data_IF_625688091450
#
_entry.id   IF_625688091450
#
_cell.length_a   1.000
_cell.length_b   1.000
_cell.length_c   1.000
_cell.angle_alpha   90.00
_cell.angle_beta   90.00
_cell.angle_gamma   90.00
#
_symmetry.space_group_name_H-M   'P 1'
#
loop_
_entity.id
_entity.type
_entity.pdbx_description
1 polymer ?
#
# COMPACT_ATOMS: atom_id res chain seq x y z
N UNK A 1 38.86 -15.33 91.18
CA UNK A 1 39.15 -15.56 89.48
C UNK A 1 37.74 -16.40 89.58
N UNK A 2 36.96 -15.55 89.22
CA UNK A 2 35.38 -16.03 88.59
C UNK A 2 34.63 -15.36 87.72
N UNK A 3 34.72 -15.99 86.56
CA UNK A 3 34.11 -15.75 84.93
C UNK A 3 32.64 -15.40 85.45
N UNK A 4 32.34 -14.23 84.44
CA UNK A 4 31.01 -13.45 84.30
C UNK A 4 30.61 -13.88 82.51
N UNK A 5 29.50 -14.57 82.90
CA UNK A 5 28.58 -14.97 81.01
C UNK A 5 27.97 -13.81 81.12
N UNK A 6 28.00 -13.22 79.66
CA UNK A 6 27.55 -12.24 78.79
C UNK A 6 25.70 -12.84 78.52
N UNK A 7 25.13 -12.06 79.07
CA UNK A 7 23.38 -12.56 78.69
C UNK A 7 23.52 -11.46 77.38
N UNK A 8 22.64 -12.70 76.23
CA UNK A 8 22.10 -12.24 74.69
C UNK A 8 20.81 -11.42 75.23
N UNK A 9 20.61 -10.13 74.51
CA UNK A 9 19.23 -9.98 74.59
C UNK A 9 19.04 -9.12 72.82
N UNK A 10 17.99 -9.87 71.97
CA UNK A 10 17.51 -10.26 71.02
C UNK A 10 17.14 -8.90 70.39
N UNK A 11 18.58 -8.68 69.23
CA UNK A 11 17.77 -7.95 67.83
C UNK A 11 16.20 -8.25 66.56
N UNK A 12 15.87 -7.64 66.30
CA UNK A 12 15.50 -7.34 65.10
C UNK A 12 14.04 -7.49 65.32
N UNK A 13 12.83 -6.67 65.52
CA UNK A 13 11.26 -6.64 64.85
C UNK A 13 11.72 -6.66 63.33
N UNK A 14 11.89 -7.25 62.21
CA UNK A 14 11.67 -7.11 61.25
C UNK A 14 10.67 -6.61 60.52
N UNK A 15 10.65 -5.31 59.91
CA UNK A 15 9.23 -4.47 58.97
C UNK A 15 8.38 -5.64 58.75
N UNK A 16 7.35 -5.59 58.28
CA UNK A 16 6.05 -6.60 57.63
C UNK A 16 6.67 -6.48 55.90
N UNK A 17 6.34 -7.55 55.56
CA UNK A 17 6.84 -7.59 53.81
C UNK A 17 5.85 -6.67 53.83
N UNK A 18 5.59 -6.03 53.01
CA UNK A 18 4.84 -5.45 51.68
C UNK A 18 3.98 -6.03 50.78
N UNK A 19 2.94 -7.13 51.03
CA UNK A 19 2.48 -7.70 50.21
C UNK A 19 2.24 -7.75 49.07
N UNK A 20 2.78 -8.76 48.19
CA UNK A 20 2.85 -8.21 46.70
C UNK A 20 1.68 -8.95 46.30
N UNK A 21 0.86 -7.50 45.58
CA UNK A 21 -0.62 -7.69 45.33
C UNK A 21 -0.76 -8.69 43.70
N UNK A 22 -0.81 -10.05 43.93
CA UNK A 22 -0.92 -10.60 42.64
C UNK A 22 -2.27 -10.10 41.58
N UNK A 23 -2.22 -9.17 41.29
CA UNK A 23 -3.29 -8.25 40.96
C UNK A 23 -2.50 -7.78 39.13
N UNK A 24 -3.05 -7.69 37.88
CA UNK A 24 -2.16 -7.81 36.81
C UNK A 24 -1.95 -6.55 36.62
N UNK A 25 -0.42 -5.78 36.98
CA UNK A 25 -0.37 -4.79 36.82
C UNK A 25 -0.30 -3.64 35.76
N UNK A 26 -0.43 -4.14 34.45
CA UNK A 26 -0.89 -3.61 33.26
C UNK A 26 -2.43 -3.45 33.54
N UNK A 27 -3.33 -3.98 33.82
CA UNK A 27 -4.65 -3.70 34.26
C UNK A 27 -4.69 -2.55 34.96
N UNK A 28 -4.02 -2.30 36.09
CA UNK A 28 -4.32 -1.19 37.06
C UNK A 28 -3.70 -0.03 36.22
N UNK A 29 -2.52 -0.34 35.47
CA UNK A 29 -2.18 0.73 34.86
C UNK A 29 -3.74 1.62 33.97
N UNK A 30 -3.92 0.51 32.84
CA UNK A 30 -4.94 0.58 31.92
C UNK A 30 -6.04 1.52 32.82
N UNK A 31 -6.66 1.02 34.01
CA UNK A 31 -7.70 1.53 34.37
C UNK A 31 -7.81 2.83 35.04
N UNK A 32 -6.42 2.97 35.25
CA UNK A 32 -6.06 4.48 35.63
C UNK A 32 -6.05 5.45 34.71
N UNK A 33 -5.80 4.76 33.27
CA UNK A 33 -5.57 5.70 32.51
C UNK A 33 -7.00 6.28 31.94
N UNK A 34 -7.68 4.69 31.81
CA UNK A 34 -8.96 5.29 31.49
C UNK A 34 -9.71 6.36 32.13
N UNK A 35 -9.30 5.80 33.83
CA UNK A 35 -10.26 6.59 34.48
C UNK A 35 -9.66 8.39 34.49
N UNK A 36 -8.36 8.73 34.06
CA UNK A 36 -8.07 9.74 33.72
C UNK A 36 -8.19 10.70 32.49
N UNK A 37 -8.28 10.05 31.46
CA UNK A 37 -9.01 9.97 30.31
C UNK A 37 -10.45 10.46 30.52
N UNK A 38 -11.31 10.04 30.89
CA UNK A 38 -12.61 10.35 31.66
C UNK A 38 -13.03 12.04 31.94
N UNK A 39 -11.79 12.06 33.18
CA UNK A 39 -11.80 13.27 33.80
C UNK A 39 -11.52 14.63 32.79
N UNK A 40 -11.06 14.61 31.67
CA UNK A 40 -10.52 15.34 30.54
C UNK A 40 -11.11 15.08 29.08
N UNK A 41 -12.34 14.90 28.52
CA UNK A 41 -12.78 13.85 27.80
C UNK A 41 -12.39 14.98 26.35
N UNK A 42 -12.77 16.35 26.50
CA UNK A 42 -12.35 17.26 25.10
C UNK A 42 -11.09 16.84 24.75
N UNK A 43 -9.54 16.94 25.74
CA UNK A 43 -8.38 17.29 25.04
C UNK A 43 -8.38 15.93 24.39
N UNK A 44 -8.61 14.69 25.52
CA UNK A 44 -8.73 13.11 24.62
C UNK A 44 -8.90 13.29 23.26
N UNK A 45 -10.44 13.45 22.90
CA UNK A 45 -10.91 13.61 21.71
C UNK A 45 -10.06 14.76 20.46
N UNK A 46 -10.14 15.51 20.91
CA UNK A 46 -8.99 16.38 20.36
C UNK A 46 -7.51 15.55 19.66
N UNK A 47 -6.53 15.27 20.65
CA UNK A 47 -5.88 15.05 20.32
C UNK A 47 -5.82 13.53 19.42
N UNK A 48 -6.74 12.53 19.66
CA UNK A 48 -7.39 11.36 19.25
C UNK A 48 -7.39 11.79 17.25
N UNK A 49 -8.55 12.76 17.44
CA UNK A 49 -8.81 13.26 15.93
C UNK A 49 -7.92 13.93 15.52
N UNK A 50 -7.18 14.55 16.34
CA UNK A 50 -6.13 15.23 14.98
C UNK A 50 -4.89 14.04 14.62
N UNK A 51 -4.45 13.31 15.37
CA UNK A 51 -3.91 12.28 15.36
C UNK A 51 -4.61 11.17 14.00
N UNK A 52 -5.21 11.01 13.72
CA UNK A 52 -6.49 10.43 13.38
C UNK A 52 -6.48 10.49 11.87
N UNK A 53 -7.24 12.29 11.97
CA UNK A 53 -6.83 12.72 10.76
C UNK A 53 -5.68 12.46 10.02
N UNK A 54 -4.55 12.61 10.38
CA UNK A 54 -3.05 12.48 9.75
C UNK A 54 -2.81 11.28 9.37
N UNK A 55 -3.19 9.85 10.36
CA UNK A 55 -3.86 8.74 10.08
C UNK A 55 -4.40 8.48 8.90
N UNK A 56 -5.29 8.96 8.87
CA UNK A 56 -6.27 8.54 7.95
C UNK A 56 -6.17 8.78 6.25
N UNK A 57 -5.13 10.06 6.48
CA UNK A 57 -5.01 11.07 4.86
C UNK A 57 -3.81 9.73 4.59
N UNK A 58 -3.07 9.60 5.53
CA UNK A 58 -1.74 8.55 4.85
C UNK A 58 -1.98 7.50 4.37
N UNK A 59 -2.95 6.94 5.52
CA UNK A 59 -4.08 5.74 4.89
C UNK A 59 -4.87 5.75 3.78
N UNK A 60 -4.83 6.68 3.66
CA UNK A 60 -6.18 6.79 1.93
C UNK A 60 -5.05 6.94 1.17
N UNK A 61 -4.12 7.59 0.97
CA UNK A 61 -3.11 7.71 0.09
C UNK A 61 -2.01 6.65 -0.23
N UNK A 62 -2.05 5.93 0.67
CA UNK A 62 -1.29 4.42 0.96
C UNK A 62 -2.58 3.40 0.29
N UNK A 63 -3.27 3.33 0.46
CA UNK A 63 -4.14 2.58 -0.12
C UNK A 63 -4.39 2.41 -1.55
N UNK A 64 -4.52 3.66 -1.98
CA UNK A 64 -4.40 4.46 -3.54
C UNK A 64 -3.53 4.13 -3.83
N UNK A 65 -1.98 4.01 -3.54
CA UNK A 65 -0.87 3.79 -3.99
C UNK A 65 -0.69 2.57 -4.25
N UNK A 66 -1.47 1.70 -3.10
CA UNK A 66 -0.83 -0.13 -3.73
C UNK A 66 -2.22 -0.46 -3.92
N UNK A 67 -3.12 0.13 -4.58
CA UNK A 67 -4.12 -0.09 -5.12
C UNK A 67 -3.64 -0.39 -7.28
N UNK A 68 -3.21 1.13 -6.95
CA UNK A 68 -2.75 1.16 -8.88
C UNK A 68 -1.35 0.37 -8.53
N UNK A 69 -0.35 0.57 -7.73
CA UNK A 69 0.18 -0.85 -7.96
C UNK A 69 -0.03 -2.57 -8.33
N UNK A 70 -1.32 -2.66 -7.55
CA UNK A 70 -2.01 -4.40 -7.92
C UNK A 70 -2.48 -4.10 -9.42
N UNK A 71 -2.97 -2.97 -9.71
CA UNK A 71 -4.04 -2.57 -11.09
C UNK A 71 -2.34 -2.52 -11.89
N UNK A 72 -1.22 -1.98 -11.68
CA UNK A 72 -0.23 -2.08 -12.52
C UNK A 72 0.07 -3.71 -12.71
N UNK A 73 0.57 -4.32 -11.62
CA UNK A 73 1.31 -5.81 -11.72
C UNK A 73 -0.02 -6.85 -12.72
N UNK A 74 -1.26 -6.54 -12.05
CA UNK A 74 -2.46 -7.48 -12.91
C UNK A 74 -2.48 -7.48 -14.10
N UNK A 75 -2.43 -5.69 -14.61
CA UNK A 75 -2.60 -5.45 -16.06
C UNK A 75 -1.47 -5.81 -17.20
N UNK A 76 -0.11 -6.26 -16.70
CA UNK A 76 1.58 -6.72 -16.90
C UNK A 76 0.62 -8.14 -16.87
N UNK A 77 0.40 -8.49 -15.83
CA UNK A 77 0.04 -10.72 -15.87
C UNK A 77 -1.06 -10.52 -17.15
N UNK A 78 -2.05 -9.91 -17.10
CA UNK A 78 -3.03 -10.12 -18.03
C UNK A 78 -2.44 -9.94 -19.66
N UNK A 79 -1.49 -9.03 -19.50
CA UNK A 79 -0.97 -8.79 -21.07
C UNK A 79 0.02 -10.11 -21.14
N UNK A 80 1.26 -10.87 -20.52
CA UNK A 80 2.39 -11.42 -21.19
C UNK A 80 1.69 -12.44 -20.83
N UNK A 81 1.01 -13.07 -19.48
CA UNK A 81 0.80 -14.52 -19.35
C UNK A 81 2.11 -14.99 -19.17
N UNK A 82 2.41 -16.45 -19.83
CA UNK A 82 3.85 -16.66 -19.64
C UNK A 82 5.11 -16.39 -20.69
N UNK A 83 4.65 -15.26 -21.43
CA UNK A 83 5.93 -14.37 -22.41
C UNK A 83 7.02 -14.37 -21.30
N UNK A 84 7.86 -14.30 -22.12
CA UNK A 84 9.33 -14.03 -21.47
C UNK A 84 10.19 -12.22 -21.81
N UNK A 85 9.65 -11.67 -23.36
CA UNK A 85 9.75 -11.13 -23.64
C UNK A 85 8.19 -10.18 -24.46
N UNK A 86 7.95 -8.79 -24.04
CA UNK A 86 6.84 -7.64 -24.27
C UNK A 86 7.32 -6.92 -25.41
N UNK A 87 6.85 -6.82 -26.84
CA UNK A 87 7.30 -6.09 -27.89
C UNK A 87 6.52 -5.05 -28.26
N UNK A 88 6.35 -3.78 -27.72
CA UNK A 88 5.35 -2.89 -27.29
C UNK A 88 6.00 -1.73 -29.03
N UNK A 89 4.76 -0.76 -29.47
CA UNK A 89 5.33 -0.24 -30.76
C UNK A 89 5.67 0.50 -30.00
N UNK A 90 5.91 2.09 -31.21
CA UNK A 90 6.96 3.06 -30.82
C UNK A 90 5.56 4.07 -30.30
N UNK A 91 4.73 4.13 -30.44
CA UNK A 91 4.04 4.94 -29.07
C UNK A 91 3.87 4.37 -28.43
N UNK A 92 4.15 3.32 -27.86
CA UNK A 92 4.03 2.57 -26.11
C UNK A 92 3.16 1.79 -26.16
N UNK A 93 2.89 1.62 -25.03
CA UNK A 93 1.36 0.87 -24.02
C UNK A 93 0.74 1.89 -23.03
N UNK A 94 -0.25 2.16 -23.18
CA UNK A 94 -0.82 2.88 -21.89
C UNK A 94 -1.79 2.22 -20.82
N UNK A 95 -1.97 2.87 -20.27
CA UNK A 95 -3.62 1.79 -19.16
C UNK A 95 -4.27 3.01 -18.95
N UNK A 96 -5.05 2.39 -19.84
CA UNK A 96 -6.63 3.29 -20.21
C UNK A 96 -7.40 3.45 -19.03
N UNK A 97 -7.83 4.33 -17.74
CA UNK A 97 -8.51 4.50 -16.77
C UNK A 97 -10.19 3.99 -17.44
N UNK A 98 -10.67 4.25 -17.89
CA UNK A 98 -11.51 4.04 -18.44
C UNK A 98 -11.98 2.95 -18.90
N UNK A 99 -11.48 1.58 -19.61
CA UNK A 99 -11.22 0.28 -19.60
C UNK A 99 -10.72 -0.35 -19.00
N UNK A 100 -10.00 0.28 -17.90
CA UNK A 100 -9.25 -0.61 -16.48
C UNK A 100 -8.32 -1.31 -16.96
N UNK A 101 -7.53 -1.43 -18.22
CA UNK A 101 -6.91 -2.31 -19.38
C UNK A 101 -5.35 -1.79 -20.02
N UNK A 102 -4.15 -2.43 -19.78
CA UNK A 102 -3.22 -1.55 -21.12
C UNK A 102 -4.02 -1.85 -22.64
N UNK A 103 -3.29 -0.92 -23.14
CA UNK A 103 -3.78 -0.33 -24.79
C UNK A 103 -2.89 -0.01 -25.61
N UNK A 104 -2.38 -0.38 -26.82
CA UNK A 104 -1.42 0.14 -27.57
C UNK A 104 -1.93 1.59 -27.96
N UNK A 105 -0.51 2.15 -27.68
CA UNK A 105 -0.56 3.08 -28.30
C UNK A 105 -0.24 3.08 -30.01
N UNK A 106 -0.46 2.24 -30.78
CA UNK A 106 -0.11 2.07 -32.40
C UNK A 106 0.29 0.87 -32.78
N UNK A 107 0.18 0.74 -34.26
CA UNK A 107 0.59 -0.76 -34.81
C UNK A 107 1.80 -1.20 -34.10
N UNK A 108 1.05 -2.76 -33.76
CA UNK A 108 2.56 -3.35 -33.55
C UNK A 108 3.30 -3.56 -34.70
N UNK A 109 4.45 -3.37 -33.56
CA UNK A 109 5.92 -3.73 -34.66
C UNK A 109 6.01 -5.00 -35.57
N UNK A 110 6.66 -4.71 -36.69
CA UNK A 110 7.18 -5.60 -37.82
C UNK A 110 8.32 -6.18 -37.79
N UNK A 111 8.07 -7.89 -36.94
CA UNK A 111 9.56 -8.51 -36.35
C UNK A 111 9.22 -9.77 -37.23
N UNK A 112 10.47 -9.69 -37.76
CA UNK A 112 10.67 -11.47 -37.94
C UNK A 112 11.16 -12.40 -36.66
N UNK A 113 10.25 -12.81 -36.71
CA UNK A 113 10.23 -14.35 -35.25
C UNK A 113 11.22 -14.80 -35.68
N UNK A 114 12.50 -15.19 -34.88
CA UNK A 114 13.67 -16.12 -34.97
C UNK A 114 13.77 -17.52 -35.31
N UNK A 115 14.21 -18.31 -35.92
CA UNK A 115 13.43 -19.66 -35.56
C UNK A 115 13.57 -20.27 -34.23
N UNK A 116 12.73 -20.99 -33.40
CA UNK A 116 12.51 -21.77 -32.66
C UNK A 116 11.78 -20.63 -31.12
N UNK A 117 11.67 -19.34 -31.62
CA UNK A 117 11.00 -18.23 -30.81
C UNK A 117 9.76 -18.56 -31.32
N UNK A 118 8.31 -18.32 -30.35
CA UNK A 118 7.19 -18.09 -30.22
C UNK A 118 6.41 -16.69 -30.46
N UNK A 119 5.66 -15.88 -31.06
CA UNK A 119 5.79 -14.96 -31.30
C UNK A 119 4.12 -14.68 -31.21
N UNK A 120 3.50 -14.40 -30.46
CA UNK A 120 2.07 -13.76 -30.02
C UNK A 120 1.63 -12.32 -30.70
N UNK A 121 0.83 -12.56 -31.76
CA UNK A 121 0.85 -10.99 -31.96
C UNK A 121 -0.52 -10.47 -30.97
N UNK A 122 -0.70 -9.62 -30.51
CA UNK A 122 -2.33 -9.34 -29.88
C UNK A 122 -2.46 -7.85 -30.69
N UNK A 123 -3.84 -7.77 -31.24
CA UNK A 123 -4.21 -6.44 -31.24
C UNK A 123 -4.65 -5.75 -30.27
N UNK A 124 -4.59 -4.85 -29.66
CA UNK A 124 -5.31 -4.15 -28.74
C UNK A 124 -5.52 -2.59 -28.82
N UNK A 125 -7.06 -2.10 -28.46
CA UNK A 125 -7.41 -0.81 -29.17
C UNK A 125 -8.53 -0.60 -27.23
N UNK A 126 -9.29 0.44 -28.19
CA UNK A 126 -10.81 1.01 -27.19
C UNK A 126 -11.81 0.83 -28.13
N UNK A 127 -12.26 0.21 -27.30
CA UNK A 127 -14.26 0.05 -28.00
C UNK A 127 -15.17 -0.29 -27.11
N UNK A 128 -16.67 0.29 -27.47
CA UNK A 128 -17.53 0.28 -26.66
C UNK A 128 -18.34 -1.10 -26.81
N UNK A 129 -19.03 -0.98 -25.43
CA UNK A 129 -20.14 -2.61 -25.40
C UNK A 129 -21.14 -1.83 -24.41
N UNK A 130 -22.13 -1.60 -25.12
CA UNK A 130 -23.20 -1.06 -24.31
C UNK A 130 -23.21 0.54 -23.98
N UNK A 131 -22.66 1.03 -24.81
CA UNK A 131 -21.82 2.68 -24.73
C UNK A 131 -21.19 2.58 -23.08
N UNK A 132 -20.00 1.68 -22.81
CA UNK A 132 -19.41 1.09 -21.97
C UNK A 132 -17.57 1.11 -22.78
N UNK A 133 -16.76 1.91 -22.14
CA UNK A 133 -15.94 1.58 -22.83
C UNK A 133 -15.04 0.17 -22.28
N UNK A 134 -14.54 -0.04 -23.00
CA UNK A 134 -13.71 -1.54 -22.93
C UNK A 134 -12.81 -1.66 -23.92
N UNK A 135 -11.67 -2.61 -23.06
CA UNK A 135 -10.48 -2.71 -24.00
C UNK A 135 -10.76 -4.27 -24.46
N UNK A 136 -10.44 -3.94 -26.01
CA UNK A 136 -10.67 -4.99 -26.95
C UNK A 136 -9.23 -5.53 -27.69
N UNK A 137 -9.21 -7.11 -27.41
CA UNK A 137 -7.81 -7.58 -27.78
C UNK A 137 -8.64 -8.88 -29.20
N UNK A 138 -7.10 -8.70 -29.75
CA UNK A 138 -7.67 -9.75 -31.20
C UNK A 138 -7.00 -10.99 -30.69
N UNK A 139 -6.92 -12.52 -30.88
CA UNK A 139 -6.28 -13.62 -30.58
C UNK A 139 -7.15 -14.71 -31.63
N UNK A 140 -5.90 -15.13 -32.95
CA UNK A 140 -6.06 -16.02 -34.00
C UNK A 140 -6.58 -17.30 -33.35
N UNK A 141 -6.78 -17.76 -32.17
CA UNK A 141 -7.91 -18.83 -31.34
C UNK A 141 -8.76 -18.86 -31.25
N UNK A 142 -9.36 -17.41 -31.19
CA UNK A 142 -11.02 -17.03 -30.77
C UNK A 142 -11.42 -17.34 -32.05
N UNK A 143 -13.21 -18.02 -32.07
CA UNK A 143 -13.70 -18.31 -33.32
C UNK A 143 -14.63 -16.66 -33.51
N UNK A 144 -14.58 -16.79 -34.74
CA UNK A 144 -15.22 -15.51 -35.14
C UNK A 144 -16.73 -15.00 -35.06
N UNK A 145 -16.88 -16.03 -34.27
CA UNK A 145 -19.01 -15.83 -33.99
C UNK A 145 -18.50 -15.52 -32.35
N UNK A 146 -17.83 -15.70 -31.51
CA UNK A 146 -17.46 -15.20 -29.94
C UNK A 146 -16.48 -14.19 -29.61
N UNK A 147 -17.10 -13.61 -28.22
CA UNK A 147 -16.61 -12.34 -27.95
C UNK A 147 -16.12 -13.01 -26.15
N UNK A 148 -15.29 -13.33 -26.10
CA UNK A 148 -14.75 -13.71 -24.57
C UNK A 148 -14.44 -12.40 -23.52
N UNK A 149 -15.52 -12.33 -22.86
CA UNK A 149 -15.23 -11.60 -21.78
C UNK A 149 -14.35 -12.09 -20.40
N UNK A 150 -13.48 -10.94 -19.87
CA UNK A 150 -12.52 -11.44 -18.87
C UNK A 150 -14.07 -11.38 -17.67
N UNK A 151 -13.84 -12.30 -16.25
CA UNK A 151 -14.63 -11.77 -15.40
C UNK A 151 -14.97 -10.76 -14.74
N UNK A 152 -14.05 -9.74 -14.74
CA UNK A 152 -14.37 -8.79 -14.11
C UNK A 152 -15.22 -7.29 -15.30
N UNK A 153 -14.72 -7.78 -16.78
CA UNK A 153 -15.52 -6.60 -18.01
C UNK A 153 -16.90 -7.30 -17.60
N UNK A 154 -17.18 -8.83 -18.00
CA UNK A 154 -18.41 -9.63 -17.58
C UNK A 154 -19.05 -9.00 -16.57
N UNK A 155 -18.91 -9.06 -15.24
CA UNK A 155 -19.48 -8.69 -14.31
C UNK A 155 -19.73 -6.78 -14.27
N UNK A 156 -19.38 -6.16 -14.94
CA UNK A 156 -18.70 -4.60 -14.92
C UNK A 156 -20.23 -4.24 -16.13
N UNK A 157 -20.31 -5.01 -17.02
CA UNK A 157 -21.32 -5.10 -17.90
C UNK A 157 -22.47 -5.68 -18.19
N UNK A 158 -22.90 -6.81 -16.73
CA UNK A 158 -23.82 -7.27 -16.55
C UNK A 158 -24.12 -8.50 -17.82
N UNK A 159 -22.63 -9.12 -18.25
CA UNK A 159 -23.14 -10.11 -19.37
C UNK A 159 -22.62 -11.60 -19.17
N UNK A 160 -23.74 -12.40 -19.02
CA UNK A 160 -23.40 -14.04 -18.86
C UNK A 160 -23.14 -14.71 -20.50
N UNK A 161 -22.29 -16.08 -19.58
CA UNK A 161 -21.95 -16.92 -21.20
C UNK A 161 -23.62 -17.26 -21.79
N UNK A 162 -23.26 -16.84 -22.91
CA UNK A 162 -24.52 -17.28 -24.12
C UNK A 162 -25.39 -15.87 -24.26
N UNK A 163 -25.09 -15.01 -24.01
CA UNK A 163 -25.36 -13.53 -24.68
C UNK A 163 -24.98 -13.43 -25.59
N UNK A 164 -26.05 -12.73 -26.81
CA UNK A 164 -25.39 -12.08 -27.59
C UNK A 164 -25.69 -10.63 -27.39
N UNK A 165 -23.86 -10.31 -27.76
CA UNK A 165 -23.06 -8.57 -27.42
C UNK A 165 -23.01 -8.23 -28.65
N UNK A 166 -23.24 -6.95 -29.34
CA UNK A 166 -22.93 -6.26 -30.10
C UNK A 166 -21.57 -5.65 -29.44
N UNK A 167 -20.66 -6.00 -30.44
CA UNK A 167 -19.21 -5.17 -29.67
C UNK A 167 -18.32 -4.77 -31.41
N UNK A 168 -18.32 -3.60 -31.15
CA UNK A 168 -18.38 -2.77 -32.40
C UNK A 168 -19.04 -2.92 -33.81
N UNK A 169 -20.00 -3.10 -33.64
CA UNK A 169 -20.96 -3.61 -35.07
C UNK A 169 -21.21 -5.10 -35.24
N UNK A 170 -20.58 -5.81 -34.70
CA UNK A 170 -20.50 -7.55 -34.39
C UNK A 170 -21.34 -7.92 -33.70
N UNK A 171 -22.43 -8.75 -34.22
CA UNK A 171 -23.22 -9.56 -33.27
C UNK A 171 -22.37 -10.98 -32.81
N UNK A 172 -21.98 -10.94 -31.39
CA UNK A 172 -21.19 -11.92 -31.07
C UNK A 172 -21.88 -12.55 -29.84
N UNK A 173 -21.45 -14.30 -29.70
CA UNK A 173 -22.00 -14.49 -28.72
C UNK A 173 -20.81 -14.32 -27.65
N UNK A 174 -20.51 -14.41 -26.49
CA UNK A 174 -20.40 -13.72 -25.00
C UNK A 174 -20.08 -15.21 -24.59
N UNK A 175 -18.85 -15.51 -24.76
CA UNK A 175 -18.36 -16.44 -22.97
C UNK A 175 -17.44 -15.80 -22.11
N UNK A 176 -17.44 -16.36 -21.08
CA UNK A 176 -16.55 -15.54 -19.65
C UNK A 176 -15.90 -16.60 -19.69
N UNK A 177 -14.41 -16.44 -19.86
CA UNK A 177 -12.96 -16.48 -19.06
C UNK A 177 -11.90 -15.53 -18.71
N UNK A 178 -11.05 -16.04 -17.95
CA UNK A 178 -10.12 -15.68 -17.40
C UNK A 178 -10.58 -13.96 -16.60
N UNK A 179 -9.70 -13.84 -15.69
CA UNK A 179 -9.91 -12.69 -14.87
C UNK A 179 -9.74 -11.15 -14.98
N UNK A 180 -9.19 -10.98 -16.86
CA UNK A 180 -9.26 -9.63 -17.42
C UNK A 180 -9.90 -8.64 -17.09
N UNK A 181 -9.68 -7.25 -17.31
CA UNK A 181 -10.88 -6.71 -17.73
C UNK A 181 -10.52 -6.49 -19.95
N UNK A 182 -10.31 -7.18 -20.33
CA UNK A 182 -10.50 -7.27 -21.88
C UNK A 182 -11.57 -8.03 -22.40
N UNK A 183 -11.99 -7.85 -23.48
CA UNK A 183 -13.13 -9.03 -24.20
C UNK A 183 -11.92 -8.93 -25.00
N UNK A 184 -11.62 -10.39 -25.68
CA UNK A 184 -11.34 -10.98 -26.37
C UNK A 184 -12.14 -11.24 -28.07
N UNK A 185 -12.02 -10.98 -28.95
CA UNK A 185 -12.75 -11.68 -30.02
C UNK A 185 -11.42 -12.12 -30.77
N UNK A 186 -11.79 -12.77 -32.23
CA UNK A 186 -11.06 -12.92 -33.14
C UNK A 186 -10.12 -11.95 -33.81
N UNK A 187 -9.07 -11.98 -34.28
CA UNK A 187 -8.49 -11.24 -34.68
C UNK A 187 -8.74 -10.53 -35.86
N UNK A 188 -9.28 -10.93 -36.59
CA UNK A 188 -9.79 -9.99 -37.80
C UNK A 188 -11.26 -9.50 -37.56
N UNK A 189 -11.93 -9.20 -36.49
CA UNK A 189 -13.25 -8.55 -36.48
C UNK A 189 -12.43 -7.40 -34.92
N UNK A 190 -11.09 -7.79 -34.43
CA UNK A 190 -10.43 -6.68 -34.31
C UNK A 190 -9.78 -5.89 -34.83
N UNK A 191 -9.40 -6.22 -36.06
CA UNK A 191 -8.53 -5.49 -37.07
C UNK A 191 -9.54 -4.67 -37.52
N UNK A 192 -10.59 -4.93 -37.88
CA UNK A 192 -12.11 -4.22 -38.42
C UNK A 192 -12.43 -2.83 -37.31
N UNK A 193 -12.05 -3.34 -35.80
CA UNK A 193 -12.78 -2.25 -34.87
C UNK A 193 -11.88 -1.55 -34.67
N UNK A 194 -10.57 -2.26 -34.38
CA UNK A 194 -9.42 -1.20 -34.07
C UNK A 194 -8.30 -1.31 -34.41
N UNK A 195 -8.30 -1.62 -35.78
CA UNK A 195 -7.00 -1.16 -36.73
C UNK A 195 -5.96 -2.62 -36.84
N UNK A 196 -5.08 -2.00 -36.69
CA UNK A 196 -3.54 -2.83 -36.51
C UNK A 196 -2.72 -2.36 -35.03
N UNK A 197 -2.88 -1.34 -34.34
CA UNK A 197 -2.75 -1.28 -32.81
C UNK A 197 -3.07 -2.48 -32.43
N UNK A 198 -1.24 -2.77 -31.64
CA UNK A 198 -1.16 -3.64 -30.33
C UNK A 198 0.19 -4.03 -30.24
N UNK A 199 0.62 -5.23 -29.55
CA UNK A 199 1.34 -5.37 -29.29
C UNK A 199 2.23 -6.68 -29.46
N UNK A 200 3.27 -7.57 -29.25
CA UNK A 200 4.09 -8.98 -29.24
C UNK A 200 3.92 -9.72 -27.87
N UNK A 201 3.64 -10.68 -27.36
CA UNK A 201 4.08 -11.34 -26.59
C UNK A 201 5.01 -12.59 -27.12
N UNK A 202 6.00 -12.83 -26.70
CA UNK A 202 7.16 -13.45 -27.15
C UNK A 202 7.73 -14.44 -25.86
N UNK A 203 7.76 -16.17 -26.51
CA UNK A 203 8.10 -17.01 -25.30
C UNK A 203 9.17 -17.29 -26.21
N UNK A 204 10.74 -17.78 -25.28
CA UNK A 204 11.76 -18.07 -25.53
C UNK A 204 11.59 -19.88 -26.24
N UNK A 205 12.37 -20.07 -26.56
CA UNK A 205 13.04 -21.58 -27.26
C UNK A 205 12.65 -22.27 -25.83
N UNK A 206 12.30 -23.51 -25.97
CA UNK A 206 11.85 -24.91 -24.94
C UNK A 206 13.20 -24.71 -24.18
N UNK A 207 13.71 -24.88 -22.94
CA UNK A 207 15.01 -25.25 -22.06
C UNK A 207 15.64 -24.10 -21.98
N UNK A 208 15.45 -22.76 -22.40
CA UNK A 208 16.29 -21.27 -22.61
C UNK A 208 15.45 -20.30 -21.64
N UNK A 209 14.30 -20.23 -21.17
CA UNK A 209 13.54 -19.53 -20.37
C UNK A 209 14.15 -18.81 -19.57
N UNK A 210 14.86 -19.03 -18.68
CA UNK A 210 16.19 -18.52 -17.67
C UNK A 210 17.27 -17.52 -18.31
N UNK A 211 17.09 -17.49 -19.31
CA UNK A 211 18.52 -16.88 -19.94
C UNK A 211 18.60 -15.76 -19.82
N UNK A 212 19.33 -14.86 -19.49
CA UNK A 212 19.57 -13.51 -19.23
C UNK A 212 19.36 -12.41 -20.09
N UNK A 213 19.85 -12.88 -21.42
CA UNK A 213 20.60 -12.56 -22.44
C UNK A 213 19.09 -12.44 -24.14
N UNK A 214 18.11 -13.06 -23.46
CA UNK A 214 16.95 -13.44 -24.63
C UNK A 214 16.51 -12.15 -24.97
N UNK A 215 16.84 -10.74 -24.22
CA UNK A 215 16.16 -9.60 -24.99
C UNK A 215 17.05 -9.34 -25.88
N UNK A 216 18.38 -9.16 -25.43
CA UNK A 216 19.47 -8.99 -26.50
C UNK A 216 19.68 -10.03 -27.94
N UNK A 217 19.46 -11.26 -27.48
CA UNK A 217 19.41 -11.91 -28.64
C UNK A 217 18.83 -11.98 -29.70
N UNK A 218 16.76 -11.88 -28.76
CA UNK A 218 15.92 -11.17 -29.65
C UNK A 218 15.82 -9.91 -30.58
N UNK A 219 16.39 -9.39 -29.94
CA UNK A 219 16.59 -7.58 -29.96
C UNK A 219 17.96 -7.83 -31.28
N UNK A 220 18.87 -8.19 -31.02
CA UNK A 220 19.98 -8.73 -32.35
C UNK A 220 19.01 -9.53 -33.76
N UNK A 221 17.79 -10.06 -33.92
CA UNK A 221 17.51 -10.26 -34.67
C UNK A 221 16.49 -9.79 -35.28
N UNK A 222 15.73 -8.98 -34.19
CA UNK A 222 14.40 -8.15 -35.42
C UNK A 222 15.07 -6.59 -34.80
N UNK A 223 16.42 -6.15 -34.77
CA UNK A 223 16.75 -4.99 -34.71
C UNK A 223 16.15 -3.99 -33.96
N UNK A 224 15.24 -4.55 -32.62
CA UNK A 224 14.88 -3.31 -31.59
C UNK A 224 15.60 -3.31 -30.58
N UNK A 225 15.12 -2.23 -30.04
CA UNK A 225 16.11 -2.10 -29.12
C UNK A 225 15.49 -2.17 -27.74
N UNK A 226 15.87 -3.08 -26.46
CA UNK A 226 15.71 -3.81 -25.58
C UNK A 226 16.09 -3.52 -24.51
N UNK A 227 14.92 -3.37 -23.12
CA UNK A 227 15.20 -3.10 -21.89
C UNK A 227 14.73 -4.04 -20.92
N UNK A 228 15.06 -4.17 -19.30
CA UNK A 228 14.44 -4.58 -18.36
C UNK A 228 13.78 -3.71 -17.76
N UNK A 229 14.13 -2.69 -17.87
CA UNK A 229 13.27 -1.08 -17.01
C UNK A 229 11.97 -0.62 -17.77
N UNK A 230 11.07 -0.89 -17.00
CA UNK A 230 9.42 -0.24 -17.28
C UNK A 230 9.40 1.36 -17.38
N UNK A 231 10.05 1.85 -16.75
CA UNK A 231 10.57 3.16 -16.65
C UNK A 231 10.66 3.78 -18.50
N UNK A 232 11.57 3.25 -18.97
CA UNK A 232 12.12 3.03 -20.75
C UNK A 232 11.19 3.97 -20.97
N UNK A 233 10.96 4.16 -22.36
CA UNK A 233 9.90 4.49 -23.18
C UNK A 233 10.18 4.45 -24.44
N UNK A 234 9.66 3.79 -25.18
CA UNK A 234 10.31 3.80 -26.91
C UNK A 234 10.17 4.37 -27.46
N UNK A 235 11.29 5.14 -28.06
CA UNK A 235 11.72 5.84 -28.90
C UNK A 235 10.45 6.24 -30.29
N UNK A 236 9.51 7.69 -30.17
CA UNK A 236 8.71 7.83 -30.42
C UNK A 236 9.05 8.10 -32.12
N UNK A 237 10.27 7.73 -32.67
CA UNK A 237 10.47 7.80 -34.19
C UNK A 237 11.39 6.21 -34.24
N UNK A 238 11.56 5.14 -33.41
CA UNK A 238 11.91 4.29 -33.64
C UNK A 238 10.48 3.34 -34.36
N UNK A 239 11.08 1.69 -33.99
CA UNK A 239 9.82 0.70 -34.90
C UNK A 239 8.99 0.31 -33.26
N UNK A 240 9.77 0.26 -32.13
CA UNK A 240 9.32 -0.24 -31.27
C UNK A 240 10.35 -0.40 -29.88
N UNK A 241 9.75 -1.09 -28.95
CA UNK A 241 11.02 -1.57 -27.78
C UNK A 241 10.03 -3.14 -27.48
N UNK A 242 11.72 -3.48 -26.95
CA UNK A 242 11.34 -5.25 -26.07
C UNK A 242 11.38 -4.87 -24.43
N UNK A 243 10.13 -5.25 -23.78
CA UNK A 243 10.77 -4.91 -22.85
C UNK A 243 10.95 -6.90 -21.98
N UNK A 244 12.03 -6.77 -21.18
CA UNK A 244 12.71 -7.98 -21.37
C UNK A 244 12.01 -8.34 -19.59
N UNK A 245 11.11 -9.18 -19.34
CA UNK A 245 9.86 -9.27 -18.70
C UNK A 245 11.23 -10.57 -17.50
N UNK A 246 12.11 -11.19 -18.02
CA UNK A 246 12.23 -12.36 -17.22
C UNK A 246 14.24 -11.59 -16.83
N UNK A 247 14.71 -11.12 -18.19
CA UNK A 247 16.29 -10.50 -17.78
C UNK A 247 16.19 -9.04 -16.95
N UNK A 248 17.51 -8.70 -16.83
CA UNK A 248 17.94 -7.70 -16.15
C UNK A 248 18.37 -7.76 -14.54
N UNK A 249 19.26 -6.79 -14.19
CA UNK A 249 20.05 -7.08 -13.14
C UNK A 249 19.08 -6.36 -11.96
N UNK A 250 19.00 -6.96 -11.11
CA UNK A 250 18.59 -6.76 -9.81
C UNK A 250 17.57 -7.71 -9.23
N UNK A 251 16.80 -7.78 -7.79
CA UNK A 251 16.17 -8.26 -7.18
C UNK A 251 15.21 -8.54 -7.37
N UNK A 252 14.25 -7.34 -8.28
CA UNK A 252 12.74 -7.26 -8.51
C UNK A 252 12.30 -8.14 -9.51
N UNK A 253 11.50 -8.62 -9.86
CA UNK A 253 10.85 -8.66 -10.81
C UNK A 253 10.38 -7.45 -11.79
N UNK A 254 10.20 -8.08 -12.94
CA UNK A 254 9.67 -7.16 -14.09
C UNK A 254 8.06 -6.85 -13.07
N UNK A 255 7.21 -7.38 -13.08
CA UNK A 255 6.01 -6.92 -12.49
C UNK A 255 6.05 -5.64 -11.18
N UNK A 256 6.75 -6.29 -10.60
CA UNK A 256 7.24 -5.79 -9.23
C UNK A 256 7.70 -4.40 -9.52
N UNK A 257 8.55 -3.95 -10.54
CA UNK A 257 8.94 -2.83 -11.04
C UNK A 257 8.17 -1.95 -11.33
N UNK A 258 6.98 -2.81 -12.59
CA UNK A 258 6.29 -2.14 -13.34
C UNK A 258 4.46 -2.00 -12.59
N UNK A 259 4.66 -2.19 -11.24
CA UNK A 259 3.73 -1.79 -10.57
C UNK A 259 4.55 -0.87 -9.00
N UNK A 260 5.63 -0.69 -9.24
CA UNK A 260 6.32 0.36 -8.62
C UNK A 260 6.43 1.69 -9.30
N UNK A 261 6.06 1.11 -11.04
CA UNK A 261 5.91 2.73 -11.10
C UNK A 261 4.63 3.73 -11.09
N UNK A 262 3.67 2.17 -11.18
CA UNK A 262 2.20 2.96 -10.73
C UNK A 262 2.30 3.36 -9.16
N UNK A 263 2.69 2.80 -8.38
CA UNK A 263 2.52 3.13 -7.01
C UNK A 263 3.54 4.35 -6.31
N UNK A 264 4.59 4.54 -7.64
CA UNK A 264 5.00 5.80 -7.58
C UNK A 264 4.24 7.32 -8.29
N UNK A 265 3.86 6.89 -9.59
CA UNK A 265 2.73 7.97 -9.39
C UNK A 265 1.95 8.72 -8.95
N UNK A 266 0.72 7.81 -8.00
CA UNK A 266 0.44 8.39 -6.87
C UNK A 266 1.05 9.05 -5.81
N UNK A 267 2.27 8.40 -5.31
CA UNK A 267 3.02 8.69 -4.04
C UNK A 267 3.48 10.13 -4.52
N UNK A 268 4.14 10.60 -5.62
CA UNK A 268 4.67 11.64 -6.15
C UNK A 268 3.91 13.07 -6.80
N UNK A 269 2.44 12.12 -6.86
CA UNK A 269 1.31 13.70 -6.95
C UNK A 269 0.80 14.14 -6.08
N UNK A 270 0.35 15.42 -6.33
CA UNK A 270 -0.32 16.03 -5.33
C UNK A 270 -1.08 15.56 -4.19
N UNK A 271 -1.56 14.56 -4.71
CA UNK A 271 -2.25 13.24 -3.40
C UNK A 271 -1.02 13.26 -2.34
N UNK A 272 -0.48 12.75 -2.75
CA UNK A 272 1.00 12.49 -2.30
C UNK A 272 1.41 13.39 -1.31
N UNK A 273 1.49 14.59 -1.57
CA UNK A 273 2.57 15.71 -1.07
C UNK A 273 1.39 16.25 -0.01
N UNK A 274 -0.11 16.26 0.01
CA UNK A 274 -1.42 16.69 0.72
C UNK A 274 -1.22 15.40 1.47
N UNK A 275 -1.19 14.15 1.61
CA UNK A 275 -0.99 13.16 2.50
C UNK A 275 0.69 13.92 3.51
N UNK A 276 1.61 14.05 3.09
CA UNK A 276 2.77 14.10 3.32
C UNK A 276 3.00 15.29 4.61
N UNK A 277 1.87 16.33 4.09
CA UNK A 277 1.39 17.85 5.08
C UNK A 277 0.52 17.56 5.94
N UNK A 278 -0.31 16.78 5.44
CA UNK A 278 -1.38 16.28 6.46
C UNK A 278 -0.76 15.44 8.16
N UNK A 279 0.34 14.28 7.40
CA UNK A 279 1.35 13.77 8.52
C UNK A 279 1.97 14.57 9.32
N UNK A 280 2.74 15.33 8.31
CA UNK A 280 3.39 16.46 9.61
C UNK A 280 2.85 17.19 10.81
N UNK A 281 1.93 17.73 9.89
CA UNK A 281 0.38 18.65 10.54
C UNK A 281 0.12 18.04 12.02
N UNK A 282 -0.61 16.50 11.58
CA UNK A 282 -0.91 15.51 12.81
C UNK A 282 0.46 15.43 13.66
N UNK A 283 1.31 14.70 13.38
CA UNK A 283 2.21 14.93 14.48
C UNK A 283 2.79 15.96 15.18
N UNK A 284 2.29 17.00 14.54
CA UNK A 284 2.66 18.36 15.33
C UNK A 284 1.46 18.64 16.14
N UNK A 285 0.07 18.17 16.33
CA UNK A 285 -0.93 18.42 16.86
C UNK A 285 -0.54 17.17 18.15
N UNK A 286 -0.41 16.19 17.89
CA UNK A 286 -0.19 14.97 18.35
C UNK A 286 1.18 15.68 20.07
N UNK A 287 1.89 16.06 19.13
CA UNK A 287 3.52 16.66 20.25
C UNK A 287 3.07 17.84 20.87
N UNK A 288 2.16 18.90 20.20
CA UNK A 288 1.79 20.00 20.93
C UNK A 288 0.69 19.76 21.96
N UNK A 289 0.06 19.01 21.99
CA UNK A 289 -1.41 18.13 22.82
C UNK A 289 -0.56 17.30 23.96
N UNK A 290 0.28 16.60 23.68
CA UNK A 290 1.00 15.66 24.61
C UNK A 290 2.08 16.74 25.45
N UNK A 291 2.70 18.03 24.93
CA UNK A 291 3.51 18.76 25.73
C UNK A 291 2.36 19.78 26.79
N UNK A 292 1.72 20.21 26.38
CA UNK A 292 0.27 20.82 26.88
C UNK A 292 -0.05 19.62 28.30
N UNK A 293 -0.19 18.58 28.02
CA UNK A 293 -0.80 17.51 28.98
C UNK A 293 0.38 17.58 29.91
N UNK A 294 1.57 17.44 29.55
CA UNK A 294 2.82 17.45 30.80
C UNK A 294 2.97 18.54 31.38
N UNK A 295 2.49 19.95 30.82
CA UNK A 295 2.57 20.99 31.14
C UNK A 295 1.19 21.39 32.08
N UNK A 296 0.15 20.66 32.28
CA UNK A 296 -0.89 20.93 33.03
C UNK A 296 -0.61 19.99 34.33
N UNK A 297 -0.22 18.67 34.16
CA UNK A 297 0.06 18.07 35.44
C UNK A 297 1.62 17.93 35.90
N UNK A 298 2.26 19.11 35.67
CA UNK A 298 3.92 19.20 36.35
C UNK A 298 3.64 19.49 37.88
N UNK A 299 3.01 20.03 38.27
CA UNK A 299 3.06 19.91 39.40
C UNK A 299 2.36 18.53 40.43
N UNK A 300 2.06 17.82 39.81
CA UNK A 300 1.62 16.33 40.30
C UNK A 300 3.09 15.57 39.76
N UNK A 301 3.50 15.47 39.08
CA UNK A 301 4.87 14.83 38.59
C UNK A 301 6.00 15.53 39.63
N UNK A 302 6.18 16.80 40.32
CA UNK A 302 6.69 17.10 41.00
C UNK A 302 6.80 16.48 42.72
N UNK A 303 5.19 16.41 42.90
CA UNK A 303 4.76 15.64 44.52
C UNK A 303 5.22 14.25 44.18
N UNK A 304 5.29 13.51 42.98
CA UNK A 304 5.16 12.47 43.12
C UNK A 304 7.11 12.21 42.94
N UNK A 305 7.67 12.76 42.27
CA UNK A 305 9.17 12.67 41.80
C UNK A 305 9.82 13.01 43.64
N UNK A 306 8.97 13.54 44.50
CA UNK A 306 9.60 13.96 45.77
C UNK A 306 9.11 13.08 46.70
N UNK A 307 8.33 12.02 46.49
CA UNK A 307 8.11 11.34 47.24
C UNK A 307 8.99 9.47 46.45
N UNK A 308 9.80 9.29 45.30
CA UNK A 308 10.44 8.56 44.65
C UNK A 308 9.86 7.63 43.74
N UNK A 309 8.18 7.77 43.54
CA UNK A 309 7.67 7.16 42.51
C UNK A 309 7.97 8.18 40.92
N UNK A 310 8.85 8.94 40.57
CA UNK A 310 8.85 9.14 39.27
C UNK A 310 8.94 7.97 38.00
N UNK A 311 9.18 6.66 38.35
CA UNK A 311 9.15 5.81 37.68
C UNK A 311 7.70 5.19 37.13
N UNK A 312 7.16 5.10 38.10
CA UNK A 312 5.21 4.81 38.51
C UNK A 312 4.86 5.69 37.06
N UNK A 313 4.74 7.19 37.53
CA UNK A 313 4.53 8.00 36.86
C UNK A 313 4.56 8.37 35.60
N UNK A 314 6.06 7.70 35.11
CA UNK A 314 6.39 7.75 33.55
C UNK A 314 5.64 6.47 32.90
N UNK A 315 5.03 5.68 33.29
CA UNK A 315 4.81 4.31 33.42
C UNK A 315 2.80 4.41 32.82
N UNK A 316 2.28 5.24 33.80
CA UNK A 316 1.17 5.45 33.77
C UNK A 316 0.77 6.74 32.47
N UNK A 317 1.61 7.58 32.49
CA UNK A 317 1.68 8.44 31.26
C UNK A 317 1.96 7.77 29.98
N UNK A 318 3.12 6.83 30.21
CA UNK A 318 3.24 6.15 28.70
C UNK A 318 2.01 5.19 28.69
N UNK A 319 1.50 4.55 29.03
CA UNK A 319 0.56 3.65 29.07
C UNK A 319 -0.96 4.79 28.78
N UNK A 320 -1.34 6.20 29.37
CA UNK A 320 -2.07 6.63 28.78
C UNK A 320 -1.97 7.27 27.11
N UNK A 321 -0.98 7.38 26.84
CA UNK A 321 -0.50 7.81 25.47
C UNK A 321 -0.35 6.96 24.43
N UNK A 322 -0.18 5.59 24.87
CA UNK A 322 -0.53 4.52 24.02
C UNK A 322 -2.42 4.14 23.71
N UNK A 323 -2.54 4.09 24.58
CA UNK A 323 -4.15 4.33 24.32
C UNK A 323 -4.86 5.13 23.50
N UNK A 324 -3.94 6.92 23.59
CA UNK A 324 -4.38 7.80 22.52
C UNK A 324 -4.08 7.23 21.17
N UNK A 325 -2.59 7.12 21.37
CA UNK A 325 -2.13 6.51 19.78
C UNK A 325 -2.43 5.15 18.92
N UNK A 326 -3.36 4.53 19.96
CA UNK A 326 -4.10 3.03 19.60
C UNK A 326 -5.65 3.71 19.14
N UNK A 327 -6.40 4.24 19.63
CA UNK A 327 -7.47 5.10 19.42
C UNK A 327 -7.66 5.68 18.06
N UNK A 328 -6.65 6.40 17.83
CA UNK A 328 -5.83 7.48 16.70
C UNK A 328 -5.92 6.01 15.78
N UNK A 329 -5.17 5.31 15.92
CA UNK A 329 -4.98 4.30 14.74
C UNK A 329 -5.91 3.76 14.01
N UNK A 330 -6.90 3.20 15.11
CA UNK A 330 -8.08 2.48 14.85
C UNK A 330 -8.98 3.42 13.89
N UNK A 331 -9.15 4.83 14.90
CA UNK A 331 -10.20 5.69 14.34
C UNK A 331 -9.82 6.39 13.17
N UNK A 332 -8.52 6.32 12.49
CA UNK A 332 -7.91 6.72 11.46
C UNK A 332 -8.33 5.89 10.31
N UNK A 333 -7.52 4.55 10.55
CA UNK A 333 -7.24 3.50 9.60
C UNK A 333 -8.74 2.92 9.17
N UNK A 334 -9.59 2.83 10.19
CA UNK A 334 -11.13 2.40 9.70
C UNK A 334 -11.58 4.10 8.94
N UNK A 335 -11.74 5.01 9.55
CA UNK A 335 -12.21 6.38 8.87
C UNK A 335 -11.42 6.13 7.51
N UNK A 336 -10.41 6.16 6.99
CA UNK A 336 -9.69 5.79 5.87
C UNK A 336 -10.24 5.02 4.99
N UNK A 337 -10.85 3.63 5.49
CA UNK A 337 -10.92 2.43 4.40
C UNK A 337 -12.68 2.90 4.27
N UNK A 338 -13.27 3.12 5.40
CA UNK A 338 -14.58 4.23 4.72
C UNK A 338 -14.71 4.97 3.66
N UNK A 339 -13.65 6.02 3.68
CA UNK A 339 -13.69 7.10 2.61
C UNK A 339 -13.36 6.56 1.57
N UNK A 340 -12.06 5.76 1.59
CA UNK A 340 -11.70 5.40 0.34
C UNK A 340 -13.04 4.09 -0.50
N UNK A 341 -13.72 3.18 0.22
CA UNK A 341 -14.93 2.52 -0.43
C UNK A 341 -16.08 3.04 -0.65
N UNK A 342 -16.01 4.29 0.01
CA UNK A 342 -17.20 5.18 -0.89
C UNK A 342 -16.74 6.21 -2.23
N UNK A 343 -15.50 6.45 -1.64
CA UNK A 343 -15.19 7.42 -2.64
C UNK A 343 -15.02 6.98 -3.91
N UNK A 344 -13.67 6.17 -4.08
CA UNK A 344 -13.46 5.26 -5.29
C UNK A 344 -13.47 3.55 -4.98
N UNK A 345 -14.87 2.95 -4.94
CA UNK A 345 -15.13 1.79 -5.15
C UNK A 345 -14.67 0.89 -5.76
N UNK A 346 -13.94 1.12 -6.92
CA UNK A 346 -13.12 0.48 -8.45
C UNK A 346 -11.60 0.42 -7.92
N UNK A 347 -11.28 1.32 -6.82
CA UNK A 347 -10.18 0.75 -6.13
C UNK A 347 -9.66 0.65 -5.08
N UNK A 348 -11.00 0.34 -4.02
CA UNK A 348 -11.07 -0.09 -2.58
C UNK A 348 -10.80 -1.61 -2.43
N UNK A 349 -9.43 -2.36 -2.62
CA UNK A 349 -9.13 -3.31 -2.20
C UNK A 349 -8.59 -3.79 -0.36
N UNK A 350 -9.54 -4.68 0.01
CA UNK A 350 -9.39 -4.82 1.42
C UNK A 350 -7.42 -4.71 1.35
N UNK A 351 -6.75 -5.22 0.58
CA UNK A 351 -5.71 -5.95 0.82
C UNK A 351 -4.62 -4.93 0.95
N UNK A 352 -5.28 -4.02 -0.23
CA UNK A 352 -4.15 -2.59 0.04
C UNK A 352 -4.49 -1.96 0.80
N UNK A 353 -6.10 -1.91 1.65
CA UNK A 353 -5.94 -1.71 3.28
C UNK A 353 -5.29 -1.71 3.96
N UNK A 354 -5.07 -3.09 3.60
CA UNK A 354 -4.41 -3.57 4.99
C UNK A 354 -2.96 -3.43 5.07
N UNK A 355 -2.64 -3.40 3.81
CA UNK A 355 -0.97 -3.02 3.67
C UNK A 355 -0.67 -1.52 4.18
N UNK A 356 -1.25 -0.74 3.57
CA UNK A 356 -1.22 0.58 4.28
C UNK A 356 -1.37 0.92 5.69
N UNK A 357 -2.74 -0.14 6.21
CA UNK A 357 -2.46 -0.02 7.67
C UNK A 357 -1.49 -0.32 8.42
N UNK A 358 -1.34 -1.80 8.12
CA UNK A 358 0.27 -2.00 8.87
C UNK A 358 1.62 -1.34 8.38
N UNK A 359 1.61 -0.64 7.64
CA UNK A 359 2.89 0.43 7.20
C UNK A 359 2.33 1.39 7.88
N UNK A 360 1.59 2.11 8.23
CA UNK A 360 0.94 3.24 9.31
C UNK A 360 1.06 2.76 10.59
N UNK A 361 0.89 1.36 11.13
CA UNK A 361 1.01 1.02 12.40
C UNK A 361 2.60 0.75 12.25
N UNK A 362 3.58 0.15 11.57
CA UNK A 362 5.13 0.34 12.17
C UNK A 362 5.41 1.86 12.50
N UNK A 363 5.16 2.94 11.84
CA UNK A 363 5.39 4.12 12.70
C UNK A 363 4.66 4.34 13.65
N UNK A 364 4.08 3.50 14.63
CA UNK A 364 3.25 4.29 15.58
C UNK A 364 4.30 3.85 16.61
N UNK A 365 5.49 2.91 17.06
CA UNK A 365 6.50 3.15 17.70
C UNK A 365 7.31 4.29 18.07
N UNK A 366 7.68 4.95 17.28
CA UNK A 366 8.39 5.76 16.56
C UNK A 366 8.03 7.31 17.13
N UNK A 367 6.50 7.18 16.45
CA UNK A 367 5.45 8.07 17.27
C UNK A 367 5.48 8.03 18.82
N UNK A 368 5.24 7.44 19.63
CA UNK A 368 5.23 7.04 20.56
C UNK A 368 6.57 7.56 21.55
N UNK A 369 7.62 7.09 20.96
CA UNK A 369 8.82 7.23 21.56
C UNK A 369 9.28 9.36 21.06
N UNK A 370 8.91 9.83 20.27
CA UNK A 370 8.63 11.45 19.96
C UNK A 370 7.83 11.83 20.47
N UNK A 371 6.70 11.49 20.38
CA UNK A 371 5.10 12.50 20.72
C UNK A 371 5.23 12.33 22.59
N UNK A 372 5.41 11.25 23.22
CA UNK A 372 5.14 11.02 24.58
C UNK A 372 6.25 10.70 25.20
N UNK A 373 7.49 9.98 25.56
CA UNK A 373 8.40 10.04 25.78
C UNK A 373 9.33 10.81 25.82
N UNK A 374 9.73 11.66 24.70
CA UNK A 374 10.33 12.75 25.31
C UNK A 374 10.16 13.71 25.68
N UNK A 375 9.13 14.27 25.52
CA UNK A 375 8.17 15.62 26.70
C UNK A 375 8.72 14.63 28.21
N UNK A 376 8.21 13.50 28.46
CA UNK A 376 7.93 13.21 29.73
C UNK A 376 9.28 13.15 30.01
N UNK A 377 10.28 12.61 29.45
CA UNK A 377 11.79 12.13 29.93
C UNK A 377 12.51 14.01 30.22
N UNK A 378 12.30 14.81 29.85
CA UNK A 378 12.36 16.28 30.12
C UNK A 378 12.24 16.45 31.28
N UNK A 379 10.69 16.15 31.77
CA UNK A 379 10.06 16.63 32.58
C UNK A 379 10.55 16.64 34.12
N UNK A 380 11.26 14.66 33.78
CA UNK A 380 11.99 14.20 34.81
C UNK A 380 13.07 14.42 35.06
N UNK A 381 13.88 14.98 34.20
CA UNK A 381 14.95 15.52 34.29
C UNK A 381 15.31 16.75 35.21
N UNK A 382 13.95 17.94 35.18
CA UNK A 382 14.00 18.51 36.20
C UNK A 382 14.06 18.07 37.71
N UNK A 383 14.44 19.50 38.47
CA UNK A 383 15.00 19.18 39.49
C UNK A 383 13.52 19.25 40.51
N UNK A 384 12.68 18.40 41.63
CA UNK A 384 11.77 18.58 41.75
C UNK A 384 11.23 19.84 42.76
N UNK A 385 11.89 21.13 42.83
CA UNK A 385 11.73 21.99 43.58
C UNK A 385 11.36 23.16 42.30
N UNK A 386 11.79 22.86 41.09
CA UNK A 386 11.67 23.66 40.01
C UNK A 386 10.25 22.89 39.39
N UNK A 387 9.75 21.95 39.75
CA UNK A 387 8.36 21.31 39.41
C UNK A 387 7.43 21.97 39.80
N UNK A 388 7.85 22.50 41.37
CA UNK A 388 6.80 22.98 42.16
C UNK A 388 6.66 24.62 42.78
N UNK A 389 8.13 25.51 42.06
CA UNK A 389 7.96 26.72 42.28
C UNK A 389 7.48 27.59 40.99
N UNK A 390 6.97 27.10 40.10
CA UNK A 390 6.69 27.77 38.63
C UNK A 390 5.00 28.44 39.19
N UNK A 391 5.41 29.34 38.99
CA UNK A 391 3.88 30.34 39.65
C UNK A 391 2.73 30.36 37.99
#
# INVERSE_FOLDING_TARGET
>A
METSQVNNATTSARSPLIANSSGNTFGCLVRFALANIRRRPARFVLAVLGIALAIACVTVVRTISSSFAITGADSVTDVLGEAHLWVVPAAGVQYDPDTQALIAGGAAPEIDVPAGWTATRTLSGRTEVYGVPVSLRGNDETPSARAIFGDAVAQRLGVSPGDRVDVGGHDLVAAVAGAGQSVTVATSVAREIIGDDGWWTVKAPAGQKNRRDLAQTFGAATGLDATADPAQTPDPRGAGLIYDTVGGNGPLSFEQKFSALFSGKVTSSTLGLISTIGLILGFVIAVSSFLAAVAERKREFGIMSSIGLADEVLYFFLVESALVFVAAYLIGVLGAGVAVALVIPGIATPIAWLQAAGMVAAFIPAMAIVGALVPVHRLLQQRPVDLLGGR
#
